data_IF_088812609947
#
_entry.id   IF_088812609947
#
_cell.length_a   1.000
_cell.length_b   1.000
_cell.length_c   1.000
_cell.angle_alpha   90.00
_cell.angle_beta   90.00
_cell.angle_gamma   90.00
#
_symmetry.space_group_name_H-M   'P 1'
#
loop_
_entity.id
_entity.type
_entity.pdbx_description
1 polymer ?
#
# COMPACT_ATOMS: atom_id res chain seq x y z
N UNK A 1 7.05 -54.52 -48.56
CA UNK A 1 7.05 -54.46 -47.18
C UNK A 1 6.67 -53.11 -46.67
N UNK A 2 5.73 -52.15 -46.11
CA UNK A 2 5.65 -50.81 -45.81
C UNK A 2 5.12 -50.47 -44.55
N UNK A 3 6.39 -50.39 -44.04
CA UNK A 3 5.90 -50.11 -42.32
C UNK A 3 5.84 -48.52 -42.00
N UNK A 4 4.57 -48.04 -41.84
CA UNK A 4 4.08 -47.09 -41.88
C UNK A 4 2.69 -46.73 -40.90
N UNK A 5 2.69 -46.64 -39.38
CA UNK A 5 2.20 -46.67 -38.53
C UNK A 5 2.45 -46.17 -37.60
N UNK A 6 1.70 -45.28 -36.83
CA UNK A 6 2.19 -44.80 -35.15
C UNK A 6 3.33 -43.73 -35.18
N UNK A 7 2.98 -42.33 -34.24
CA UNK A 7 3.45 -41.17 -33.75
C UNK A 7 2.63 -40.16 -34.83
N UNK A 8 1.23 -40.17 -34.19
CA UNK A 8 0.37 -38.23 -34.27
C UNK A 8 -0.34 -38.29 -33.04
N UNK A 9 0.18 -38.60 -31.76
CA UNK A 9 -0.43 -38.62 -30.56
C UNK A 9 0.26 -37.90 -29.77
N UNK A 10 0.98 -36.96 -29.49
CA UNK A 10 1.62 -36.21 -28.34
C UNK A 10 1.59 -35.05 -28.30
N UNK A 11 0.75 -34.13 -28.78
CA UNK A 11 0.59 -32.98 -28.62
C UNK A 11 -0.51 -32.22 -28.23
N UNK A 12 -0.76 -31.13 -26.95
CA UNK A 12 -1.56 -30.71 -26.64
C UNK A 12 -1.78 -31.43 -25.03
N UNK A 13 -0.88 -30.70 -23.77
CA UNK A 13 -0.71 -31.03 -22.48
C UNK A 13 -0.22 -30.04 -21.45
N UNK A 14 0.25 -28.75 -22.53
CA UNK A 14 1.32 -27.83 -21.72
C UNK A 14 0.69 -26.68 -21.96
N UNK A 15 -0.43 -26.41 -21.92
CA UNK A 15 -1.41 -25.12 -22.72
C UNK A 15 -1.72 -24.06 -21.40
N UNK A 16 -2.37 -25.13 -20.40
CA UNK A 16 -3.50 -24.03 -19.06
C UNK A 16 -2.22 -24.36 -17.52
N UNK A 17 -1.49 -23.18 -17.88
CA UNK A 17 -0.87 -22.97 -16.59
C UNK A 17 -0.45 -21.40 -16.65
N UNK A 18 -1.43 -20.47 -16.88
CA UNK A 18 -1.49 -19.58 -17.10
C UNK A 18 -2.45 -18.95 -16.00
N UNK A 19 -2.28 -19.00 -14.93
CA UNK A 19 -3.64 -18.50 -14.05
C UNK A 19 -3.16 -16.52 -13.71
N UNK A 20 -4.23 -15.98 -14.80
CA UNK A 20 -4.10 -15.38 -14.85
C UNK A 20 -4.88 -14.12 -13.20
N UNK A 21 -3.87 -13.71 -12.61
CA UNK A 21 -3.68 -12.59 -12.08
C UNK A 21 -4.18 -11.73 -12.18
N UNK A 22 -5.43 -11.21 -12.14
CA UNK A 22 -6.54 -9.96 -12.07
C UNK A 22 -5.69 -9.25 -11.12
N UNK A 23 -4.95 -8.19 -11.99
CA UNK A 23 -4.31 -6.97 -10.88
C UNK A 23 -5.53 -5.97 -10.55
N UNK A 24 -6.11 -6.00 -9.36
CA UNK A 24 -6.83 -5.08 -9.10
C UNK A 24 -5.92 -3.87 -9.05
N UNK A 25 -6.57 -2.75 -9.02
CA UNK A 25 -5.83 -1.38 -9.27
C UNK A 25 -5.16 -1.33 -7.73
N UNK A 26 -4.20 -0.89 -7.60
CA UNK A 26 -3.37 -0.47 -6.32
C UNK A 26 -3.55 1.29 -6.09
N UNK A 27 -4.31 1.87 -5.86
CA UNK A 27 -4.65 3.45 -4.84
C UNK A 27 -3.23 4.12 -4.40
N UNK A 28 -2.31 4.70 -5.10
CA UNK A 28 -1.29 5.03 -4.20
C UNK A 28 -1.17 6.74 -4.64
N UNK A 29 -1.41 7.49 -3.41
CA UNK A 29 -1.63 8.77 -3.25
C UNK A 29 -0.24 9.10 -2.30
N UNK A 30 0.37 10.57 -2.98
CA UNK A 30 1.60 10.81 -2.29
C UNK A 30 1.66 12.20 -1.96
N UNK A 31 2.41 12.73 -0.18
CA UNK A 31 2.14 13.88 0.10
C UNK A 31 3.76 13.86 -0.01
N UNK A 32 4.22 15.52 -0.42
CA UNK A 32 5.59 15.96 -0.48
C UNK A 32 5.58 15.91 0.57
N UNK A 33 7.40 16.14 0.53
CA UNK A 33 8.24 16.50 2.21
C UNK A 33 7.65 17.17 3.29
N UNK A 34 7.34 17.41 4.42
CA UNK A 34 6.60 18.18 5.00
C UNK A 34 8.04 18.60 6.02
N UNK A 35 8.26 20.22 6.29
CA UNK A 35 9.19 20.61 7.32
C UNK A 35 8.58 21.73 7.87
N UNK A 36 8.46 20.95 9.09
CA UNK A 36 7.55 21.86 10.10
C UNK A 36 8.05 23.43 10.97
N UNK A 37 7.67 24.12 11.50
CA UNK A 37 8.11 25.38 12.09
C UNK A 37 8.81 24.91 13.17
N UNK A 38 9.99 25.86 13.20
CA UNK A 38 10.87 26.15 14.70
C UNK A 38 9.93 26.69 15.75
N UNK A 39 9.40 25.67 16.98
CA UNK A 39 8.99 26.32 18.06
C UNK A 39 8.71 25.63 19.46
N UNK A 40 7.80 25.61 19.95
CA UNK A 40 6.87 25.03 21.01
C UNK A 40 6.52 23.93 21.07
N UNK A 41 6.74 22.57 22.01
CA UNK A 41 5.42 21.62 21.94
C UNK A 41 4.33 21.88 21.21
N UNK A 42 3.82 21.29 20.19
CA UNK A 42 2.36 21.71 20.01
C UNK A 42 1.97 20.20 18.82
N UNK A 43 0.77 20.50 18.60
CA UNK A 43 0.46 19.55 17.08
C UNK A 43 0.35 20.38 16.25
N UNK A 44 0.98 20.17 15.28
CA UNK A 44 0.99 20.32 13.62
C UNK A 44 0.51 19.72 12.53
N UNK A 45 0.05 20.86 11.45
CA UNK A 45 -0.59 19.92 10.15
C UNK A 45 0.34 19.25 9.31
N UNK A 46 0.41 18.35 9.11
CA UNK A 46 1.67 17.41 8.52
C UNK A 46 1.24 17.61 6.84
N UNK A 47 -0.46 17.23 6.72
CA UNK A 47 -1.15 17.20 5.10
C UNK A 47 -2.38 16.07 5.52
N UNK A 48 -3.43 16.19 4.13
CA UNK A 48 -4.50 15.16 4.03
C UNK A 48 -4.22 14.74 3.06
N UNK A 49 -4.01 13.36 2.71
CA UNK A 49 -4.76 12.51 1.69
C UNK A 49 -6.01 12.61 1.01
N UNK A 50 -6.29 12.63 0.16
CA UNK A 50 -7.88 12.83 -0.39
C UNK A 50 -8.03 11.26 -1.50
N UNK A 51 -8.28 10.64 -1.32
CA UNK A 51 -8.68 9.06 -1.67
C UNK A 51 -10.42 8.83 -2.63
N UNK A 52 -10.80 7.98 -3.09
CA UNK A 52 -12.23 8.43 -3.31
C UNK A 52 -12.56 7.20 -2.51
N UNK A 53 -14.03 7.83 -0.99
CA UNK A 53 -14.57 7.39 -0.17
C UNK A 53 -15.12 5.92 -0.77
N UNK A 54 -15.31 5.91 -2.25
CA UNK A 54 -16.05 4.36 -2.67
C UNK A 54 -15.05 3.48 -2.23
N UNK A 55 -14.18 3.35 -2.28
CA UNK A 55 -12.95 2.42 -2.18
C UNK A 55 -13.36 1.35 -0.60
N UNK A 56 -13.80 2.54 0.52
CA UNK A 56 -14.20 2.15 2.02
C UNK A 56 -15.60 1.46 2.09
N UNK A 57 -16.37 1.66 0.86
CA UNK A 57 -17.57 1.30 0.97
C UNK A 57 -17.81 -0.24 1.04
N UNK A 58 -16.95 -0.86 0.97
CA UNK A 58 -16.97 -2.58 0.96
C UNK A 58 -15.82 -2.88 1.67
N UNK A 59 -15.31 -2.97 2.93
CA UNK A 59 -14.43 -3.02 3.75
C UNK A 59 -13.76 -3.99 3.38
N UNK A 60 -14.81 -5.22 3.30
CA UNK A 60 -14.04 -6.68 2.35
C UNK A 60 -13.48 -6.63 1.51
N UNK A 61 -13.47 -5.86 0.64
CA UNK A 61 -12.68 -6.20 -0.62
C UNK A 61 -11.71 -5.28 -0.30
N UNK A 62 -11.20 -4.69 0.88
CA UNK A 62 -9.57 -3.87 1.08
C UNK A 62 -8.91 -5.01 1.55
N UNK A 63 -7.71 -5.12 0.82
CA UNK A 63 -6.75 -6.20 1.16
C UNK A 63 -5.61 -5.77 1.86
N UNK A 64 -5.21 -4.25 1.91
CA UNK A 64 -4.45 -3.71 2.84
C UNK A 64 -4.58 -2.44 2.69
N UNK A 65 -3.97 -1.10 4.02
CA UNK A 65 -3.82 0.10 3.82
C UNK A 65 -2.91 -0.11 4.52
N UNK A 66 -1.49 0.94 3.52
CA UNK A 66 -0.39 1.10 4.20
C UNK A 66 -0.11 2.64 4.05
N UNK A 67 0.16 2.99 5.35
CA UNK A 67 1.03 4.69 5.23
C UNK A 67 2.26 4.10 5.37
N UNK A 68 3.08 4.85 4.68
CA UNK A 68 4.55 4.99 5.01
C UNK A 68 5.57 6.14 4.58
N UNK A 69 6.52 6.63 4.57
CA UNK A 69 7.39 7.56 5.08
C UNK A 69 8.95 7.56 5.12
N UNK A 70 9.72 8.78 5.39
CA UNK A 70 10.94 8.70 6.31
C UNK A 70 10.25 9.81 7.29
N UNK A 71 11.04 9.90 8.51
CA UNK A 71 11.28 10.38 9.45
C UNK A 71 12.89 11.51 8.78
N UNK A 72 12.85 12.48 8.86
CA UNK A 72 13.80 13.75 8.24
C UNK A 72 13.53 13.87 6.67
N UNK A 73 13.87 14.51 6.02
CA UNK A 73 13.65 15.06 4.68
C UNK A 73 15.51 14.91 3.94
N UNK A 74 15.52 13.85 3.57
CA UNK A 74 17.10 13.20 2.55
C UNK A 74 17.58 14.38 1.69
N UNK A 75 17.99 15.78 2.55
CA UNK A 75 18.89 17.04 1.68
C UNK A 75 19.67 17.50 2.59
N UNK A 76 19.66 16.97 4.15
CA UNK A 76 20.49 18.39 5.07
C UNK A 76 21.21 17.04 5.90
N UNK A 77 22.61 17.42 6.22
CA UNK A 77 23.14 16.69 7.10
C UNK A 77 23.18 16.20 8.25
N UNK A 78 21.85 17.03 8.90
CA UNK A 78 21.25 16.39 10.51
C UNK A 78 19.81 16.16 9.94
N UNK A 79 19.54 15.73 9.15
CA UNK A 79 17.54 15.13 8.89
C UNK A 79 17.00 14.62 10.05
N UNK A 80 17.38 14.79 11.03
CA UNK A 80 16.61 13.89 12.43
C UNK A 80 15.41 14.92 12.02
N UNK A 81 14.29 14.35 12.71
CA UNK A 81 12.89 14.76 13.25
C UNK A 81 12.79 14.75 14.76
N UNK A 82 12.39 16.03 15.54
CA UNK A 82 11.87 16.34 16.62
C UNK A 82 11.29 15.23 16.97
N UNK A 83 11.49 14.73 18.22
CA UNK A 83 10.68 13.61 19.06
C UNK A 83 9.20 14.21 18.86
N UNK A 84 8.56 13.45 18.73
CA UNK A 84 6.95 13.14 18.65
C UNK A 84 6.34 11.76 17.82
N UNK A 85 5.41 11.86 17.88
CA UNK A 85 4.30 11.01 17.51
C UNK A 85 3.71 11.68 15.97
N UNK A 86 3.25 10.75 14.70
CA UNK A 86 2.33 11.16 14.09
C UNK A 86 1.14 10.22 13.81
N UNK A 87 0.46 11.21 14.06
CA UNK A 87 -1.15 10.70 14.10
C UNK A 87 -2.22 10.40 12.66
N UNK A 88 -2.31 9.88 12.41
CA UNK A 88 -3.37 9.40 11.15
C UNK A 88 -4.82 9.51 11.66
N UNK A 89 -5.54 10.62 11.90
CA UNK A 89 -6.54 10.43 12.48
C UNK A 89 -7.23 10.06 13.72
N UNK A 90 -6.10 10.63 14.42
CA UNK A 90 -5.89 10.35 15.71
C UNK A 90 -5.17 8.62 16.32
N UNK A 91 -5.17 8.09 15.01
CA UNK A 91 -4.14 6.93 15.17
C UNK A 91 -2.91 7.13 15.14
N UNK A 92 -1.53 6.79 16.38
CA UNK A 92 -0.41 7.06 16.28
C UNK A 92 -0.08 5.56 14.98
N UNK A 93 0.75 6.24 14.02
CA UNK A 93 1.06 5.54 12.80
C UNK A 93 2.47 5.57 12.55
N UNK A 94 3.49 6.69 13.14
CA UNK A 94 4.82 6.49 13.61
C UNK A 94 5.12 7.12 14.87
N UNK A 95 6.03 6.30 15.83
CA UNK A 95 6.69 7.30 16.94
C UNK A 95 8.26 7.70 16.51
N UNK A 96 9.03 8.32 16.86
CA UNK A 96 10.02 8.80 17.18
C UNK A 96 10.24 9.62 18.46
N UNK A 97 11.15 8.79 19.17
CA UNK A 97 11.41 8.81 20.75
C UNK A 97 12.98 8.62 20.81
N UNK A 98 13.64 9.02 22.20
CA UNK A 98 14.41 9.25 22.20
C UNK A 98 16.01 8.20 22.06
N UNK A 99 15.27 6.90 21.87
CA UNK A 99 16.54 5.51 21.79
C UNK A 99 16.16 5.60 20.23
N UNK A 100 15.64 6.05 19.28
CA UNK A 100 15.52 5.56 17.92
C UNK A 100 16.20 6.41 17.14
N UNK A 101 16.86 5.85 16.13
CA UNK A 101 17.37 6.48 15.55
C UNK A 101 17.02 7.86 14.10
N UNK A 102 16.02 7.74 14.23
CA UNK A 102 15.43 9.05 13.52
C UNK A 102 15.86 10.44 14.72
N UNK A 103 16.17 10.58 15.51
CA UNK A 103 16.47 11.20 16.75
C UNK A 103 17.97 11.34 16.49
N UNK A 104 18.57 10.71 16.13
CA UNK A 104 19.96 10.86 16.27
C UNK A 104 20.60 12.25 15.42
N UNK A 105 20.86 12.79 15.58
CA UNK A 105 21.92 13.84 14.69
C UNK A 105 22.99 12.88 13.55
N UNK A 106 22.72 13.29 12.29
CA UNK A 106 23.57 12.18 11.16
C UNK A 106 23.10 11.56 10.77
N UNK A 107 21.82 10.56 11.86
CA UNK A 107 21.28 9.21 11.14
C UNK A 107 20.99 9.58 9.91
N UNK A 108 20.00 10.88 9.32
CA UNK A 108 20.04 10.90 8.05
C UNK A 108 18.43 10.33 8.03
N UNK A 109 17.52 10.09 6.78
CA UNK A 109 16.57 9.93 6.91
C UNK A 109 15.97 8.79 6.85
N UNK A 110 15.03 8.09 8.67
CA UNK A 110 14.84 7.03 8.18
C UNK A 110 13.25 6.26 8.19
N UNK A 111 13.42 5.25 7.29
CA UNK A 111 11.99 5.03 6.85
C UNK A 111 10.93 4.06 8.16
N UNK A 112 9.71 4.45 7.86
CA UNK A 112 8.72 3.70 8.40
C UNK A 112 7.71 3.57 7.98
N UNK A 113 6.88 2.41 8.06
CA UNK A 113 5.35 2.02 7.72
C UNK A 113 4.32 1.48 8.52
N UNK A 114 3.43 1.66 8.62
CA UNK A 114 2.15 1.18 9.01
C UNK A 114 1.00 0.01 8.42
N UNK A 115 1.14 -0.47 9.01
CA UNK A 115 -0.51 -1.37 7.70
C UNK A 115 -1.52 -0.95 9.06
N UNK A 116 -2.72 -0.42 8.27
CA UNK A 116 -3.86 0.18 9.20
C UNK A 116 -4.48 -1.56 9.67
N UNK A 117 -5.47 -1.85 10.67
CA UNK A 117 -6.12 -2.71 10.85
C UNK A 117 -7.40 -2.42 10.28
N UNK A 118 -8.52 -3.55 10.30
CA UNK A 118 -9.84 -3.53 9.57
C UNK A 118 -10.60 -2.66 10.61
N UNK A 119 -10.22 -2.67 12.22
CA UNK A 119 -11.06 -1.69 12.81
C UNK A 119 -10.56 -0.51 12.58
N UNK A 120 -9.30 -0.02 11.96
CA UNK A 120 -9.24 1.40 11.72
C UNK A 120 -9.52 1.70 10.38
N UNK A 121 -10.24 1.24 9.52
CA UNK A 121 -10.64 1.55 8.21
C UNK A 121 -12.24 2.54 8.21
N UNK A 122 -12.21 2.45 9.48
CA UNK A 122 -13.55 3.83 9.58
C UNK A 122 -12.89 5.33 9.24
N UNK A 123 -11.71 5.01 9.74
CA UNK A 123 -10.92 6.48 9.51
C UNK A 123 -11.40 7.01 8.09
N UNK A 124 -10.89 5.80 6.87
CA UNK A 124 -11.56 6.45 5.86
C UNK A 124 -12.51 6.11 4.94
N UNK A 125 -13.17 6.10 5.99
CA UNK A 125 -15.02 6.14 4.92
C UNK A 125 -15.49 7.75 4.53
N UNK A 126 -14.50 8.85 5.02
CA UNK A 126 -15.04 10.25 4.84
C UNK A 126 -14.15 10.79 3.65
N UNK A 127 -13.56 9.37 2.55
CA UNK A 127 -12.32 9.81 1.85
C UNK A 127 -11.20 10.64 1.96
N UNK A 128 -10.46 10.75 3.10
CA UNK A 128 -9.73 11.47 3.25
C UNK A 128 -8.78 11.06 4.51
N UNK A 129 -7.77 11.27 4.68
CA UNK A 129 -6.81 10.79 5.61
C UNK A 129 -5.99 11.95 6.82
N UNK A 130 -6.04 12.52 7.29
CA UNK A 130 -5.87 13.82 8.15
C UNK A 130 -4.43 13.52 8.89
N UNK A 131 -3.28 14.05 8.73
CA UNK A 131 -1.90 13.78 9.32
C UNK A 131 -1.21 15.03 10.24
N UNK A 132 -1.46 14.35 11.34
CA UNK A 132 -0.75 15.57 12.33
C UNK A 132 0.29 14.97 13.47
N UNK A 133 1.30 15.77 13.39
CA UNK A 133 2.65 15.51 14.33
C UNK A 133 2.43 15.97 15.25
N UNK A 134 2.68 15.50 16.68
CA UNK A 134 2.80 16.10 18.18
C UNK A 134 4.53 16.39 18.55
N UNK A 135 4.95 17.18 18.53
CA UNK A 135 5.86 17.81 19.06
C UNK A 135 6.41 17.84 20.02
N UNK A 136 7.07 16.93 20.67
CA UNK A 136 7.04 16.58 22.26
C UNK A 136 8.14 17.53 22.71
N UNK A 137 9.80 18.01 22.31
CA UNK A 137 10.35 18.86 21.97
C UNK A 137 10.38 20.40 22.07
N UNK A 138 11.04 20.84 22.58
CA UNK A 138 11.23 22.43 22.29
C UNK A 138 12.56 22.65 20.97
N UNK A 139 12.33 23.42 20.22
CA UNK A 139 13.07 23.97 19.14
C UNK A 139 13.60 22.81 18.64
N UNK A 140 13.12 22.14 18.01
CA UNK A 140 13.20 21.31 16.91
C UNK A 140 12.17 21.53 15.91
N UNK A 141 12.28 20.64 14.96
CA UNK A 141 11.56 20.89 13.36
C UNK A 141 10.95 19.18 13.04
N UNK A 142 9.62 18.66 13.51
CA UNK A 142 8.85 17.76 12.89
C UNK A 142 9.63 17.59 11.07
N UNK A 143 10.02 16.39 11.08
CA UNK A 143 11.04 16.54 9.29
C UNK A 143 9.98 15.25 8.71
N UNK A 144 9.50 15.12 8.01
CA UNK A 144 8.85 14.30 7.19
C UNK A 144 9.19 14.28 5.81
N UNK A 145 9.50 12.96 4.98
CA UNK A 145 9.92 12.80 4.25
C UNK A 145 8.60 12.73 3.19
N UNK A 146 8.91 12.33 1.88
CA UNK A 146 7.78 12.06 1.13
C UNK A 146 7.18 11.06 1.74
N UNK A 147 6.26 11.21 1.74
CA UNK A 147 4.47 10.42 2.70
C UNK A 147 3.15 9.86 1.54
N UNK A 148 3.43 8.08 1.57
CA UNK A 148 2.84 7.35 0.82
C UNK A 148 1.75 6.95 1.40
N UNK A 149 0.42 6.90 1.12
CA UNK A 149 -0.61 6.13 1.47
C UNK A 149 -0.49 5.01 0.10
N UNK A 150 -0.57 3.75 0.41
CA UNK A 150 -1.28 2.60 -0.35
C UNK A 150 -2.30 1.86 -0.05
N UNK A 151 -3.46 1.99 -0.66
CA UNK A 151 -4.71 1.23 -0.77
C UNK A 151 -4.56 0.12 -1.79
N UNK A 152 -4.81 -1.42 -1.51
CA UNK A 152 -4.84 -2.56 -1.80
C UNK A 152 -5.86 -3.41 -1.71
N UNK A 153 -6.49 -3.93 -2.54
CA UNK A 153 -7.21 -4.31 -2.90
C UNK A 153 -7.35 -6.17 -2.49
N UNK A 154 -8.48 -6.46 -2.24
CA UNK A 154 -8.67 -8.40 -1.82
C UNK A 154 -8.74 -8.51 -3.11
N UNK A 155 -7.10 -9.13 -3.85
CA UNK A 155 -7.72 -10.07 -4.92
C UNK A 155 -8.31 -10.84 -5.07
N UNK A 156 -9.35 -10.36 -6.27
CA UNK A 156 -10.16 -11.80 -6.51
C UNK A 156 -10.00 -12.57 -6.51
N UNK A 157 -11.00 -13.94 -5.89
CA UNK A 157 -10.24 -15.38 -6.07
C UNK A 157 -10.01 -15.24 -7.63
N UNK A 158 -9.76 -16.06 -7.89
CA UNK A 158 -9.50 -16.97 -9.19
C UNK A 158 -10.64 -17.24 -10.00
N UNK A 159 -11.70 -17.20 -9.33
CA UNK A 159 -13.43 -17.81 -9.63
C UNK A 159 -13.66 -17.23 -11.02
N UNK A 160 -13.07 -15.42 -11.12
CA UNK A 160 -13.57 -15.25 -12.56
C UNK A 160 -12.43 -16.17 -13.56
N UNK A 161 -11.46 -16.32 -13.57
CA UNK A 161 -10.52 -17.19 -14.14
C UNK A 161 -10.67 -18.17 -14.17
N UNK A 162 -11.01 -19.12 -13.42
CA UNK A 162 -11.34 -20.65 -12.99
C UNK A 162 -13.12 -20.52 -13.88
N UNK A 163 -14.30 -19.37 -14.20
CA UNK A 163 -15.23 -19.18 -14.29
C UNK A 163 -14.81 -19.33 -16.20
N UNK A 164 -14.09 -18.48 -16.13
CA UNK A 164 -13.89 -18.54 -17.89
C UNK A 164 -12.59 -19.29 -18.36
N UNK A 165 -12.06 -20.32 -17.60
CA UNK A 165 -11.65 -21.30 -17.99
C UNK A 165 -12.99 -22.29 -18.03
N UNK A 166 -13.58 -22.17 -17.24
CA UNK A 166 -14.67 -23.58 -17.67
C UNK A 166 -15.30 -23.48 -18.60
N UNK A 167 -15.75 -22.22 -19.06
CA UNK A 167 -16.78 -22.05 -19.90
C UNK A 167 -16.18 -22.14 -21.18
N UNK A 168 -14.63 -21.55 -21.37
CA UNK A 168 -13.81 -22.06 -22.62
C UNK A 168 -13.57 -23.13 -22.86
N UNK A 169 -13.25 -24.20 -22.19
CA UNK A 169 -13.13 -26.06 -22.28
C UNK A 169 -14.12 -26.27 -22.95
N UNK A 170 -16.12 -25.25 -22.12
CA UNK A 170 -17.04 -25.92 -22.33
C UNK A 170 -17.39 -25.69 -24.02
N UNK A 171 -16.92 -24.57 -24.10
CA UNK A 171 -17.24 -23.74 -25.56
C UNK A 171 -16.36 -24.79 -26.35
N UNK A 172 -15.03 -25.13 -26.41
CA UNK A 172 -13.77 -25.96 -26.85
C UNK A 172 -14.53 -27.57 -26.97
N UNK A 173 -15.19 -28.38 -26.02
CA UNK A 173 -15.71 -29.05 -26.20
C UNK A 173 -17.12 -29.72 -27.25
N UNK A 174 -17.75 -28.47 -26.75
CA UNK A 174 -19.10 -28.49 -28.15
C UNK A 174 -18.43 -28.25 -29.75
N UNK A 175 -17.09 -27.31 -29.83
CA UNK A 175 -16.49 -27.76 -31.48
C UNK A 175 -15.60 -28.65 -31.59
N UNK A 176 -15.85 -29.82 -31.00
CA UNK A 176 -15.56 -31.28 -31.37
C UNK A 176 -16.26 -31.92 -31.30
N UNK A 177 -17.40 -31.76 -31.20
CA UNK A 177 -18.66 -32.80 -31.08
C UNK A 177 -19.78 -32.15 -32.70
N UNK A 178 -19.78 -30.83 -33.15
CA UNK A 178 -20.25 -30.48 -34.00
C UNK A 178 -19.36 -30.65 -35.42
#
# INVERSE_FOLDING_TARGET
>A
MSIAKTFKSAAIAAALVAAGASAQAVTVVTLPDHNGGFGTASLEAVGTFFFDASLFSNISEIGSVVLSGTFGTGGWPNDHTALGDLYADGITVATCDYSSTCWLPGAGAQSWSYTFTVEQYTAFQDGQLSLVADKLYHDEVNRFGSLTLTISPVPEPGSYALMGAGLGLLAWMRRRRA
#
